data_IF_804716882368
#
_entry.id   IF_804716882368
#
_cell.length_a   1.000
_cell.length_b   1.000
_cell.length_c   1.000
_cell.angle_alpha   90.00
_cell.angle_beta   90.00
_cell.angle_gamma   90.00
#
_symmetry.space_group_name_H-M   'P 1'
#
loop_
_entity.id
_entity.type
_entity.pdbx_description
1 polymer ?
#
# COMPACT_ATOMS: atom_id res chain seq x y z
N UNK A 1 -24.91 1.48 10.73
CA UNK A 1 -23.41 2.12 10.75
C UNK A 1 -22.50 1.03 10.02
N UNK A 2 -22.73 -0.11 10.87
CA UNK A 2 -21.71 -1.10 10.77
C UNK A 2 -21.49 -1.73 9.30
N UNK A 3 -22.50 -1.76 8.35
CA UNK A 3 -22.27 -1.94 7.06
C UNK A 3 -21.42 -0.89 6.12
N UNK A 4 -21.40 0.57 6.24
CA UNK A 4 -20.98 1.27 5.50
C UNK A 4 -19.42 0.92 5.89
N UNK A 5 -18.64 0.47 6.84
CA UNK A 5 -17.01 0.56 7.31
C UNK A 5 -17.04 -0.73 6.80
N UNK A 6 -17.44 -1.93 6.55
CA UNK A 6 -17.47 -2.84 6.26
C UNK A 6 -17.29 -3.13 4.65
N UNK A 7 -18.16 -2.16 3.94
CA UNK A 7 -18.34 -2.05 2.65
C UNK A 7 -17.11 -1.35 2.31
N UNK A 8 -16.49 -0.20 2.91
CA UNK A 8 -15.62 0.48 2.50
C UNK A 8 -14.29 -0.22 2.81
N UNK A 9 -14.15 -0.83 4.03
CA UNK A 9 -13.06 -1.59 4.55
C UNK A 9 -13.16 -2.92 2.61
N UNK A 10 -13.62 -3.27 2.43
CA UNK A 10 -13.82 -4.50 1.48
C UNK A 10 -13.35 -3.91 -0.07
N UNK A 11 -13.87 -2.33 -0.10
CA UNK A 11 -13.70 -2.01 -1.42
C UNK A 11 -12.26 -1.60 -1.43
N UNK A 12 -11.52 -0.89 -0.02
CA UNK A 12 -10.03 -0.73 0.00
C UNK A 12 -9.04 -1.73 -0.18
N UNK A 13 -9.92 -3.11 0.24
CA UNK A 13 -8.86 -4.43 0.10
C UNK A 13 -9.32 -4.96 -1.22
N UNK A 14 -10.07 -4.79 -1.87
CA UNK A 14 -10.24 -4.79 -3.49
C UNK A 14 -10.11 -3.93 -4.45
N UNK A 15 -9.27 -2.84 -3.70
CA UNK A 15 -8.75 -1.78 -4.52
C UNK A 15 -7.10 -1.77 -4.42
N UNK A 16 -7.00 -2.34 -3.14
CA UNK A 16 -5.65 -2.46 -2.68
C UNK A 16 -5.15 -4.14 -3.58
N UNK A 17 -6.25 -5.05 -4.11
CA UNK A 17 -5.99 -6.43 -4.48
C UNK A 17 -5.14 -5.68 -6.17
N UNK A 18 -4.07 -6.70 -6.35
CA UNK A 18 -3.18 -6.62 -7.61
C UNK A 18 -3.56 -7.19 -8.68
N UNK A 19 -5.15 -7.88 -8.81
CA UNK A 19 -5.75 -8.17 -9.73
C UNK A 19 -6.92 -7.51 -9.89
N UNK A 20 -7.86 -5.88 -9.04
CA UNK A 20 -8.40 -5.35 -9.35
C UNK A 20 -8.34 -4.25 -11.35
N UNK A 21 -6.95 -3.52 -10.98
CA UNK A 21 -7.00 -2.75 -12.21
C UNK A 21 -6.96 -3.77 -13.15
N UNK A 22 -6.22 -4.81 -13.30
CA UNK A 22 -5.96 -5.61 -14.67
C UNK A 22 -7.38 -6.11 -14.60
N UNK A 23 -8.22 -6.34 -14.07
CA UNK A 23 -9.66 -6.76 -14.30
C UNK A 23 -10.70 -5.56 -15.00
N UNK A 24 -10.60 -4.76 -14.63
CA UNK A 24 -11.40 -3.59 -14.42
C UNK A 24 -10.88 -2.96 -15.94
N UNK A 25 -9.70 -3.28 -16.36
CA UNK A 25 -9.35 -2.67 -17.83
C UNK A 25 -9.21 -4.09 -18.70
N UNK A 26 -9.59 -5.15 -18.09
CA UNK A 26 -10.05 -6.54 -19.19
C UNK A 26 -11.29 -5.89 -19.82
N UNK A 27 -12.51 -5.72 -18.78
CA UNK A 27 -13.47 -5.72 -18.68
C UNK A 27 -13.95 -3.91 -19.82
N UNK A 28 -13.12 -3.50 -19.28
CA UNK A 28 -13.11 -2.46 -20.57
C UNK A 28 -12.84 -2.38 -21.97
N UNK A 29 -11.70 -3.09 -21.79
CA UNK A 29 -11.08 -3.84 -23.78
C UNK A 29 -12.60 -4.70 -24.26
N UNK A 30 -12.83 -5.37 -23.52
CA UNK A 30 -13.92 -6.28 -23.87
C UNK A 30 -15.34 -5.26 -24.46
N UNK A 31 -15.49 -4.47 -22.73
CA UNK A 31 -16.54 -3.62 -23.67
C UNK A 31 -17.06 -2.47 -24.59
N UNK A 32 -15.39 -2.13 -24.87
CA UNK A 32 -15.13 -1.32 -25.68
C UNK A 32 -14.95 -1.80 -27.71
N UNK A 33 -14.63 -3.43 -27.51
CA UNK A 33 -15.01 -4.13 -28.53
C UNK A 33 -16.50 -4.83 -29.01
N UNK A 34 -17.21 -4.93 -27.81
CA UNK A 34 -18.46 -4.77 -28.16
C UNK A 34 -18.94 -3.48 -28.58
N UNK A 35 -19.03 -2.38 -28.05
CA UNK A 35 -19.53 -1.15 -28.51
C UNK A 35 -19.02 -0.74 -29.86
N UNK A 36 -18.02 -0.75 -30.28
CA UNK A 36 -17.31 -0.29 -31.55
C UNK A 36 -18.24 -1.11 -32.56
N UNK A 37 -18.49 -2.51 -32.43
CA UNK A 37 -18.59 -3.48 -33.59
C UNK A 37 -20.07 -3.21 -32.96
N UNK A 38 -21.18 -2.59 -32.38
CA UNK A 38 -22.39 -2.81 -32.59
C UNK A 38 -22.71 -1.19 -33.28
N UNK A 39 -21.25 -0.21 -33.26
CA UNK A 39 -21.42 1.41 -33.72
C UNK A 39 -21.54 0.91 -35.34
N UNK A 40 -20.16 -0.22 -35.85
CA UNK A 40 -20.25 -0.11 -37.01
C UNK A 40 -20.93 -1.12 -37.71
N UNK A 41 -21.98 -2.12 -36.96
CA UNK A 41 -22.98 -2.92 -37.37
C UNK A 41 -24.49 -1.65 -37.66
N UNK A 42 -24.41 -0.72 -36.64
CA UNK A 42 -25.46 0.60 -37.25
C UNK A 42 -24.70 1.63 -38.34
N UNK A 43 -23.93 1.79 -38.42
CA UNK A 43 -23.28 2.87 -39.45
C UNK A 43 -23.35 2.13 -40.50
N UNK A 44 -23.18 0.75 -40.77
CA UNK A 44 -23.15 0.36 -42.20
C UNK A 44 -21.68 0.99 -42.80
N UNK A 45 -21.21 0.36 -44.51
CA UNK A 45 -19.94 1.03 -45.16
C UNK A 45 -20.23 2.31 -45.96
N UNK A 46 -21.13 3.17 -45.37
CA UNK A 46 -21.64 4.17 -46.26
C UNK A 46 -20.81 5.53 -45.67
N UNK A 47 -20.50 5.69 -44.42
CA UNK A 47 -19.54 6.42 -44.18
C UNK A 47 -17.82 6.25 -44.39
N UNK A 48 -17.77 5.08 -45.18
CA UNK A 48 -16.11 4.69 -45.41
C UNK A 48 -16.22 5.29 -46.83
N UNK A 49 -16.63 5.04 -47.81
CA UNK A 49 -16.60 5.16 -49.18
C UNK A 49 -16.15 6.32 -49.81
N UNK A 50 -15.53 7.42 -48.86
CA UNK A 50 -14.91 8.97 -49.12
C UNK A 50 -13.48 8.59 -48.71
N UNK A 51 -12.93 7.32 -48.74
CA UNK A 51 -11.50 7.48 -48.33
C UNK A 51 -11.28 5.94 -49.05
N UNK A 52 -10.34 5.53 -50.06
CA UNK A 52 -10.14 4.52 -50.58
C UNK A 52 -8.70 4.19 -49.88
N UNK A 53 -8.38 4.51 -49.31
CA UNK A 53 -6.88 4.02 -48.57
C UNK A 53 -7.79 2.68 -47.43
N UNK A 54 -9.46 2.71 -46.53
CA UNK A 54 -9.65 2.73 -45.92
C UNK A 54 -10.61 1.39 -46.43
N UNK A 55 -11.01 1.51 -47.74
CA UNK A 55 -11.32 0.34 -48.15
C UNK A 55 -10.87 -0.78 -48.49
N UNK A 56 -9.43 -1.43 -48.64
CA UNK A 56 -8.90 -2.40 -49.10
C UNK A 56 -8.87 -3.84 -48.00
N UNK A 57 -9.32 -3.66 -46.87
CA UNK A 57 -9.22 -4.52 -45.76
C UNK A 57 -10.81 -5.79 -46.59
N UNK A 58 -9.74 -6.88 -47.13
CA UNK A 58 -10.73 -8.42 -46.97
C UNK A 58 -11.00 -8.78 -45.64
N UNK A 59 -11.68 -9.71 -45.38
CA UNK A 59 -12.29 -10.21 -43.85
C UNK A 59 -10.61 -11.04 -43.56
N UNK A 60 -10.17 -11.61 -44.38
CA UNK A 60 -8.68 -12.46 -44.29
C UNK A 60 -7.89 -11.48 -43.77
N UNK A 61 -7.33 -10.47 -44.74
CA UNK A 61 -6.55 -9.79 -43.84
C UNK A 61 -6.97 -8.99 -43.00
N UNK A 62 -8.12 -8.67 -42.36
CA UNK A 62 -8.86 -7.65 -40.48
C UNK A 62 -8.84 -9.25 -39.87
N UNK A 63 -8.76 -10.36 -40.38
CA UNK A 63 -8.98 -11.71 -39.13
C UNK A 63 -7.26 -12.20 -38.74
N UNK A 64 -6.34 -11.67 -39.64
CA UNK A 64 -4.76 -11.66 -39.57
C UNK A 64 -4.07 -10.76 -38.64
N UNK A 65 -4.40 -9.37 -38.94
CA UNK A 65 -3.99 -8.41 -38.28
C UNK A 65 -4.88 -8.52 -36.76
N UNK A 66 -5.91 -8.68 -36.63
CA UNK A 66 -6.11 -8.55 -35.31
C UNK A 66 -5.72 -10.27 -34.58
N UNK A 67 -6.12 -11.34 -34.99
CA UNK A 67 -5.10 -12.34 -34.23
C UNK A 67 -3.49 -11.92 -34.43
N UNK A 68 -3.28 -11.51 -35.05
CA UNK A 68 -1.49 -10.82 -34.98
C UNK A 68 -1.16 -10.15 -33.96
N UNK A 69 -2.35 -9.13 -33.51
CA UNK A 69 -2.27 -8.22 -32.56
C UNK A 69 -2.69 -9.21 -31.01
N UNK A 70 -3.72 -9.77 -31.35
CA UNK A 70 -4.16 -10.68 -30.04
C UNK A 70 -2.94 -11.53 -29.26
N UNK A 71 -2.26 -12.68 -30.49
CA UNK A 71 -1.29 -13.47 -30.02
C UNK A 71 0.01 -12.55 -29.33
N UNK A 72 0.46 -11.45 -29.85
CA UNK A 72 1.81 -10.58 -29.62
C UNK A 72 0.98 -10.01 -28.40
N UNK A 73 0.03 -9.38 -27.79
CA UNK A 73 -0.18 -8.79 -26.90
C UNK A 73 -0.64 -10.00 -25.76
N UNK A 74 -1.09 -11.26 -25.87
CA UNK A 74 -1.09 -12.03 -24.69
C UNK A 74 0.11 -12.48 -24.00
N UNK A 75 1.24 -12.96 -25.43
CA UNK A 75 2.28 -12.89 -24.76
C UNK A 75 3.32 -11.93 -24.37
N UNK A 76 2.90 -10.73 -24.84
CA UNK A 76 4.09 -9.62 -23.77
C UNK A 76 3.57 -9.55 -22.62
N UNK A 77 1.76 -9.89 -22.16
CA UNK A 77 1.24 -9.80 -20.48
C UNK A 77 1.90 -10.82 -20.37
N UNK A 78 1.89 -12.24 -20.53
CA UNK A 78 2.98 -13.34 -19.98
C UNK A 78 4.32 -12.87 -19.55
N UNK A 79 5.25 -12.25 -20.45
CA UNK A 79 6.53 -11.95 -20.31
C UNK A 79 6.40 -10.63 -19.06
N UNK A 80 5.57 -9.85 -19.10
CA UNK A 80 5.25 -8.66 -18.15
C UNK A 80 4.92 -9.03 -16.85
N UNK A 81 4.15 -10.07 -16.58
CA UNK A 81 3.82 -10.84 -15.27
C UNK A 81 4.92 -11.68 -14.85
N UNK A 82 6.03 -12.30 -15.64
CA UNK A 82 6.85 -13.06 -15.74
C UNK A 82 8.16 -12.17 -14.67
N UNK A 83 8.26 -11.18 -16.28
CA UNK A 83 9.74 -10.07 -15.35
C UNK A 83 8.74 -9.55 -13.83
N UNK A 84 7.61 -9.07 -13.46
CA UNK A 84 7.11 -8.56 -12.19
C UNK A 84 7.67 -9.63 -11.47
N UNK A 85 7.19 -10.79 -11.47
CA UNK A 85 7.17 -11.62 -10.76
C UNK A 85 8.68 -11.79 -9.66
N UNK A 86 9.80 -12.09 -11.27
CA UNK A 86 10.94 -12.43 -10.62
C UNK A 86 11.56 -10.91 -10.39
N UNK A 87 11.01 -9.52 -10.54
CA UNK A 87 11.65 -8.50 -9.98
C UNK A 87 11.11 -8.48 -8.41
N UNK A 88 9.79 -9.06 -8.05
CA UNK A 88 8.84 -8.97 -7.07
C UNK A 88 9.83 -9.59 -5.84
N UNK A 89 10.45 -11.14 -6.65
CA UNK A 89 11.08 -12.35 -5.61
C UNK A 89 12.44 -11.78 -5.64
N UNK A 90 13.55 -11.17 -6.46
CA UNK A 90 14.33 -10.55 -6.14
C UNK A 90 14.27 -9.18 -4.78
N UNK A 91 13.47 -8.65 -5.31
CA UNK A 91 13.08 -7.42 -3.82
C UNK A 91 12.79 -7.73 -2.78
N UNK A 92 12.23 -8.79 -2.78
CA UNK A 92 11.88 -9.74 -1.59
C UNK A 92 13.48 -10.44 -0.95
N UNK A 93 14.16 -10.99 -1.24
CA UNK A 93 15.12 -11.50 -1.05
C UNK A 93 16.09 -10.68 -0.67
N UNK A 94 16.56 -9.48 -1.35
CA UNK A 94 17.74 -8.84 -0.88
C UNK A 94 16.93 -7.57 0.24
N UNK A 95 15.65 -7.10 -0.04
CA UNK A 95 15.57 -5.74 0.67
C UNK A 95 14.24 -6.06 1.88
N UNK A 96 13.70 -7.46 1.74
CA UNK A 96 12.97 -8.07 2.73
C UNK A 96 11.65 -8.31 2.41
N UNK A 97 10.83 -9.04 3.03
CA UNK A 97 9.10 -9.82 2.81
C UNK A 97 8.30 -8.75 3.03
N UNK A 98 8.66 -7.37 3.67
CA UNK A 98 7.67 -6.40 4.08
C UNK A 98 7.46 -5.31 2.67
N UNK A 99 8.62 -5.35 2.30
CA UNK A 99 8.14 -4.69 0.62
C UNK A 99 7.99 -4.98 -0.53
N UNK A 100 7.07 -6.48 -0.26
CA UNK A 100 6.09 -7.22 -1.15
C UNK A 100 4.79 -6.82 -1.08
N UNK A 101 4.26 -5.80 -0.38
CA UNK A 101 3.40 -5.60 -0.43
C UNK A 101 3.37 -4.15 -1.49
N UNK A 102 4.54 -3.05 -1.36
CA UNK A 102 4.57 -2.01 -2.10
C UNK A 102 4.74 -2.27 -3.19
N UNK A 103 5.36 -3.24 -3.85
CA UNK A 103 5.53 -4.30 -5.30
C UNK A 103 3.98 -4.43 -5.94
N UNK A 104 3.69 -5.11 -4.89
CA UNK A 104 2.15 -5.71 -5.71
C UNK A 104 1.10 -4.58 -5.72
N UNK A 105 1.28 -3.68 -4.57
CA UNK A 105 0.22 -2.32 -4.90
C UNK A 105 0.76 -1.13 -5.78
N UNK A 106 1.75 -1.55 -7.10
CA UNK A 106 2.17 -0.89 -7.91
C UNK A 106 1.72 -0.76 -9.15
N UNK A 107 0.40 0.41 -9.29
CA UNK A 107 -0.24 0.50 -9.92
C UNK A 107 -0.30 0.58 -12.16
N UNK A 108 1.12 1.20 -11.54
CA UNK A 108 2.42 0.72 -13.34
C UNK A 108 2.12 -0.14 -13.74
N UNK A 109 2.66 -0.95 -12.52
CA UNK A 109 2.84 -2.59 -13.68
C UNK A 109 1.35 -3.61 -13.22
N UNK A 110 0.40 -2.76 -12.38
CA UNK A 110 -1.09 -3.17 -12.98
C UNK A 110 -1.84 -2.72 -14.17
N UNK A 111 -1.88 -1.80 -14.39
CA UNK A 111 -1.99 -0.68 -15.28
C UNK A 111 -1.47 -1.58 -16.97
N UNK A 112 -0.10 -1.54 -17.04
CA UNK A 112 0.58 -2.52 -18.00
C UNK A 112 0.29 -3.71 -18.32
N UNK A 113 0.05 -4.69 -17.16
CA UNK A 113 -0.57 -6.06 -17.05
C UNK A 113 -2.39 -5.64 -18.42
N UNK A 114 -2.80 -4.62 -17.42
CA UNK A 114 -4.28 -4.70 -17.83
C UNK A 114 -5.00 -4.31 -19.17
N UNK A 115 -3.74 -3.32 -19.77
CA UNK A 115 -3.69 -3.06 -21.03
C UNK A 115 -3.63 -3.83 -21.76
N UNK A 116 -2.50 -4.79 -21.86
CA UNK A 116 -2.14 -5.79 -22.59
C UNK A 116 -3.37 -6.67 -22.93
N UNK A 117 -4.33 -7.06 -21.53
CA UNK A 117 -5.09 -8.41 -21.53
C UNK A 117 -6.22 -7.76 -22.15
N UNK A 118 -6.84 -6.32 -21.87
CA UNK A 118 -7.68 -5.66 -22.73
C UNK A 118 -7.46 -5.55 -24.02
N UNK A 119 -6.14 -5.18 -24.56
CA UNK A 119 -6.34 -5.32 -26.07
C UNK A 119 -6.69 -6.58 -26.25
N UNK A 120 -5.91 -8.11 -25.73
CA UNK A 120 -6.09 -9.03 -26.61
C UNK A 120 -7.82 -9.33 -26.24
N UNK A 121 -8.83 -8.92 -25.35
CA UNK A 121 -9.99 -9.53 -25.32
C UNK A 121 -10.56 -8.60 -26.19
N UNK A 122 -10.28 -7.35 -26.19
CA UNK A 122 -10.73 -6.56 -27.09
C UNK A 122 -10.47 -7.09 -28.87
N UNK A 123 -8.94 -7.87 -29.27
CA UNK A 123 -9.54 -8.22 -30.00
C UNK A 123 -10.04 -9.58 -30.74
N UNK A 124 -9.96 -10.41 -29.53
CA UNK A 124 -10.92 -12.00 -29.60
C UNK A 124 -12.86 -11.55 -29.74
N UNK A 125 -12.99 -10.26 -29.31
CA UNK A 125 -13.92 -10.01 -29.20
C UNK A 125 -14.57 -9.70 -31.23
N UNK A 126 -13.83 -8.54 -31.43
CA UNK A 126 -13.98 -8.10 -32.49
C UNK A 126 -13.52 -9.41 -33.95
N UNK A 127 -12.77 -9.92 -33.36
CA UNK A 127 -12.55 -10.97 -34.35
C UNK A 127 -13.22 -12.19 -34.43
N UNK A 128 -14.47 -12.16 -33.56
CA UNK A 128 -15.46 -13.33 -33.65
C UNK A 128 -16.41 -12.82 -34.52
N UNK A 129 -16.65 -11.81 -34.79
CA UNK A 129 -17.82 -10.60 -35.54
C UNK A 129 -17.14 -10.76 -36.83
N UNK A 130 -16.29 -10.64 -37.20
CA UNK A 130 -15.86 -11.16 -38.94
C UNK A 130 -16.56 -11.96 -39.39
N UNK A 131 -16.64 -11.84 -40.34
CA UNK A 131 -17.64 -13.10 -41.14
C UNK A 131 -17.20 -13.22 -42.76
N UNK A 132 -16.95 -13.99 -43.68
CA UNK A 132 -16.81 -13.93 -44.84
C UNK A 132 -17.90 -14.27 -46.06
N UNK A 133 -18.53 -14.04 -46.78
CA UNK A 133 -19.29 -14.43 -47.73
C UNK A 133 -19.42 -15.70 -47.87
N UNK A 134 -18.77 -16.61 -47.73
CA UNK A 134 -18.59 -18.22 -48.05
C UNK A 134 -19.10 -19.16 -46.72
N UNK A 135 -18.65 -18.14 -45.50
CA UNK A 135 -19.17 -18.98 -44.52
C UNK A 135 -20.85 -18.71 -43.95
N UNK A 136 -21.06 -17.62 -44.30
CA UNK A 136 -22.27 -17.30 -44.50
C UNK A 136 -23.41 -18.09 -45.08
N UNK A 137 -22.79 -18.87 -46.47
CA UNK A 137 -23.75 -19.77 -47.11
C UNK A 137 -23.53 -21.00 -46.89
N UNK A 138 -23.01 -21.66 -45.97
CA UNK A 138 -22.80 -23.24 -45.57
C UNK A 138 -24.22 -23.35 -44.19
N UNK A 139 -24.16 -22.06 -43.46
CA UNK A 139 -24.40 -22.25 -42.18
C UNK A 139 -25.78 -21.80 -41.67
N UNK A 140 -26.21 -21.48 -42.86
CA UNK A 140 -27.89 -20.99 -42.88
C UNK A 140 -28.81 -21.09 -43.88
N UNK A 141 -28.27 -22.37 -44.53
CA UNK A 141 -29.45 -23.19 -45.72
C UNK A 141 -30.37 -22.32 -46.65
N UNK A 142 -29.06 -21.58 -47.34
CA UNK A 142 -29.59 -20.59 -48.56
C UNK A 142 -29.72 -19.13 -48.21
N UNK A 143 -29.85 -18.46 -47.10
CA UNK A 143 -30.13 -17.42 -46.81
C UNK A 143 -28.36 -16.80 -46.97
N UNK A 144 -28.13 -16.03 -48.22
CA UNK A 144 -27.16 -15.12 -48.23
C UNK A 144 -27.38 -14.21 -47.17
N UNK A 145 -26.41 -13.68 -46.30
CA UNK A 145 -25.74 -12.85 -45.72
C UNK A 145 -24.65 -12.17 -46.26
N UNK A 146 -24.37 -10.98 -46.21
CA UNK A 146 -23.32 -9.90 -46.70
C UNK A 146 -22.29 -10.38 -45.53
N UNK A 147 -20.81 -10.54 -46.23
CA UNK A 147 -19.37 -10.30 -45.47
C UNK A 147 -19.31 -8.80 -44.63
N UNK A 148 -19.16 -9.16 -43.28
CA UNK A 148 -19.09 -8.22 -42.40
C UNK A 148 -17.43 -7.79 -41.93
N UNK A 149 -17.17 -6.78 -41.83
CA UNK A 149 -15.55 -6.45 -41.23
C UNK A 149 -16.20 -5.12 -40.41
N UNK A 150 -16.33 -5.30 -39.18
CA UNK A 150 -16.22 -3.85 -38.54
C UNK A 150 -14.88 -3.06 -38.72
N UNK A 151 -14.71 -2.09 -39.74
CA UNK A 151 -13.80 -1.22 -39.76
C UNK A 151 -13.60 -0.05 -38.67
N UNK A 152 -14.20 0.24 -37.88
CA UNK A 152 -13.91 1.29 -37.04
C UNK A 152 -13.24 0.19 -36.01
N UNK A 153 -13.88 -0.79 -35.26
CA UNK A 153 -13.35 -1.52 -34.35
C UNK A 153 -12.20 -2.42 -34.92
N UNK A 154 -11.90 -2.41 -36.20
CA UNK A 154 -10.46 -2.51 -36.67
C UNK A 154 -9.22 -1.68 -36.50
N UNK A 155 -9.71 0.06 -36.68
CA UNK A 155 -9.36 0.87 -36.20
C UNK A 155 -8.98 1.04 -34.87
N UNK A 156 -9.72 0.76 -33.73
CA UNK A 156 -9.53 0.52 -32.35
C UNK A 156 -8.39 -0.38 -31.71
N UNK A 157 -8.66 -1.75 -32.57
CA UNK A 157 -7.46 -2.43 -32.06
C UNK A 157 -6.03 -2.06 -32.89
N UNK A 158 -5.98 -1.36 -34.27
CA UNK A 158 -4.75 -0.79 -34.05
C UNK A 158 -3.84 0.16 -33.15
N UNK A 159 -5.03 1.26 -32.70
CA UNK A 159 -4.75 2.25 -31.83
C UNK A 159 -4.69 1.58 -31.13
N UNK A 160 -5.23 0.29 -30.17
CA UNK A 160 -4.49 -0.06 -28.85
C UNK A 160 -3.25 -0.75 -29.19
N UNK A 161 -3.02 -1.57 -29.87
CA UNK A 161 -1.71 -1.71 -30.31
C UNK A 161 -0.53 -0.92 -30.59
N UNK A 162 -1.01 -0.34 -30.63
CA UNK A 162 0.36 1.15 -30.88
C UNK A 162 0.04 1.48 -29.02
N UNK A 163 -0.49 1.75 -28.50
CA UNK A 163 -1.13 2.39 -27.11
C UNK A 163 -0.45 1.09 -26.04
N UNK A 164 -0.14 -0.10 -27.00
CA UNK A 164 0.04 -1.44 -25.93
C UNK A 164 1.71 -1.12 -25.95
N UNK A 165 2.11 -0.52 -27.26
CA UNK A 165 3.61 -0.70 -27.51
C UNK A 165 4.10 0.40 -26.20
N UNK A 166 3.45 1.74 -26.51
CA UNK A 166 3.90 2.99 -25.84
C UNK A 166 3.62 2.35 -24.45
N UNK A 167 2.76 1.73 -23.97
CA UNK A 167 2.79 1.13 -22.47
C UNK A 167 3.94 -0.16 -22.05
N UNK A 168 4.47 -0.57 -23.31
CA UNK A 168 5.52 -1.82 -23.20
C UNK A 168 6.43 -1.37 -22.82
N UNK A 169 6.83 -0.20 -23.70
CA UNK A 169 8.19 0.66 -23.35
C UNK A 169 8.22 1.68 -21.89
N UNK A 170 7.27 2.22 -21.69
CA UNK A 170 6.87 2.47 -20.09
C UNK A 170 7.03 1.36 -19.11
N UNK A 171 6.46 0.03 -19.29
CA UNK A 171 6.65 -0.66 -18.56
C UNK A 171 7.91 -0.95 -18.07
N UNK A 172 8.90 -1.22 -19.27
CA UNK A 172 10.28 -1.51 -19.25
C UNK A 172 11.13 -0.63 -18.49
N UNK A 173 10.63 0.73 -18.71
CA UNK A 173 11.34 1.48 -17.46
C UNK A 173 11.21 2.08 -16.29
N UNK A 174 9.45 1.51 -16.16
CA UNK A 174 9.50 1.43 -14.65
C UNK A 174 9.90 0.38 -14.07
N UNK A 175 9.20 -0.92 -13.97
CA UNK A 175 10.30 -1.80 -13.54
C UNK A 175 11.32 -1.57 -13.08
N UNK A 176 12.77 -1.46 -14.32
CA UNK A 176 13.75 -1.20 -13.67
C UNK A 176 14.18 -0.05 -13.07
N UNK A 177 13.27 1.17 -13.01
CA UNK A 177 13.41 2.14 -11.92
C UNK A 177 13.04 1.91 -10.61
N UNK A 178 11.96 1.05 -10.62
CA UNK A 178 11.40 0.40 -9.23
C UNK A 178 12.12 -0.75 -8.76
N UNK A 179 13.03 -1.50 -9.51
CA UNK A 179 13.78 -1.93 -8.24
C UNK A 179 15.05 -1.33 -7.92
N UNK A 180 15.75 0.07 -7.98
CA UNK A 180 16.45 0.45 -7.48
C UNK A 180 16.30 0.66 -5.76
N UNK A 181 17.17 0.13 -5.53
CA UNK A 181 17.04 0.27 -3.70
C UNK A 181 17.09 1.69 -3.17
N UNK A 182 17.83 2.59 -3.44
CA UNK A 182 17.67 4.06 -3.33
C UNK A 182 16.37 4.43 -3.55
N UNK A 183 15.67 4.26 -5.05
CA UNK A 183 13.98 4.91 -5.03
C UNK A 183 12.99 3.96 -3.98
N UNK A 184 13.56 2.63 -3.49
CA UNK A 184 12.60 1.97 -2.90
C UNK A 184 12.86 2.92 -1.16
N UNK A 185 13.93 2.73 -0.64
CA UNK A 185 14.27 3.74 0.68
C UNK A 185 13.83 5.15 0.39
N UNK A 186 14.29 5.93 -0.09
CA UNK A 186 13.19 7.08 -0.36
C UNK A 186 11.71 7.47 -0.37
N UNK A 187 11.68 6.18 -1.43
CA UNK A 187 9.46 6.28 -1.39
C UNK A 187 9.74 5.74 0.43
N UNK A 188 9.85 4.69 0.84
CA UNK A 188 9.80 4.74 2.40
C UNK A 188 9.70 5.55 3.18
N UNK A 189 10.92 6.41 3.44
CA UNK A 189 11.13 7.84 3.90
C UNK A 189 10.12 8.99 3.92
N UNK A 190 9.85 9.16 2.27
CA UNK A 190 8.86 10.15 1.94
C UNK A 190 7.61 9.71 2.24
N UNK A 191 6.95 8.48 2.69
CA UNK A 191 6.25 8.04 2.80
C UNK A 191 6.10 8.35 4.26
N UNK A 192 6.76 7.79 5.38
CA UNK A 192 6.85 8.04 6.62
C UNK A 192 6.72 9.35 6.63
N UNK A 193 7.82 10.18 6.53
CA UNK A 193 8.02 12.05 6.69
C UNK A 193 6.24 12.02 6.50
N UNK A 194 5.72 12.44 5.53
CA UNK A 194 4.50 12.42 5.11
C UNK A 194 3.14 11.93 5.96
N UNK A 195 3.58 10.84 6.13
CA UNK A 195 2.81 10.26 7.47
C UNK A 195 2.51 11.12 8.75
N UNK A 196 4.18 11.37 9.22
CA UNK A 196 4.22 11.82 10.41
C UNK A 196 3.39 13.25 10.25
N UNK A 197 3.72 14.00 9.23
CA UNK A 197 3.27 15.19 9.02
C UNK A 197 1.36 15.06 9.20
N UNK A 198 0.88 14.09 8.08
CA UNK A 198 -1.02 14.33 8.57
C UNK A 198 -1.40 14.29 9.67
N UNK A 199 -0.52 13.33 10.52
CA UNK A 199 -1.01 13.02 12.14
C UNK A 199 -0.79 14.22 12.92
N UNK A 200 0.04 15.04 12.68
CA UNK A 200 0.55 16.07 13.28
C UNK A 200 -0.55 17.25 13.02
N UNK A 201 -0.95 17.26 11.80
CA UNK A 201 -2.18 18.37 11.63
C UNK A 201 -3.94 18.09 11.90
N UNK A 202 -3.39 16.61 11.87
CA UNK A 202 -5.02 16.09 12.07
C UNK A 202 -5.21 16.24 14.14
N UNK A 203 -4.32 16.71 15.16
CA UNK A 203 -4.04 16.14 16.20
C UNK A 203 -3.95 17.80 16.85
N UNK A 204 -5.03 18.80 16.91
CA UNK A 204 -5.12 19.90 17.49
C UNK A 204 -5.48 19.95 18.58
N UNK A 205 -5.59 18.91 19.10
CA UNK A 205 -5.68 18.82 20.48
C UNK A 205 -4.72 19.25 21.58
N UNK A 206 -4.74 19.97 22.64
CA UNK A 206 -4.05 20.18 23.41
C UNK A 206 -3.56 19.17 24.64
N UNK A 207 -2.39 18.65 25.01
CA UNK A 207 -2.01 17.77 25.56
C UNK A 207 -2.42 17.92 27.05
N UNK A 208 -3.69 17.44 27.24
CA UNK A 208 -4.05 17.75 28.94
C UNK A 208 -3.24 16.73 29.81
N UNK A 209 -3.01 17.43 30.83
CA UNK A 209 -2.58 16.21 32.05
C UNK A 209 -3.40 15.00 32.27
N UNK A 210 -2.21 13.69 32.20
CA UNK A 210 -3.25 12.92 32.39
C UNK A 210 -3.73 12.05 34.11
N UNK A 211 -4.80 12.55 34.20
CA UNK A 211 -5.26 12.54 35.37
C UNK A 211 -6.46 11.16 34.75
N UNK A 212 -5.87 10.13 35.94
CA UNK A 212 -6.46 8.95 35.62
C UNK A 212 -8.32 9.34 36.62
N UNK A 213 -9.26 8.75 35.77
CA UNK A 213 -10.34 8.85 36.81
C UNK A 213 -10.59 8.72 38.46
N UNK A 214 -11.20 10.17 39.22
CA UNK A 214 -10.66 10.11 40.06
C UNK A 214 -11.98 9.20 41.09
N UNK A 215 -12.61 8.91 40.53
CA UNK A 215 -13.58 7.63 40.93
C UNK A 215 -13.21 6.49 40.29
N UNK A 216 -12.51 5.48 40.51
CA UNK A 216 -12.26 4.40 40.14
C UNK A 216 -13.05 3.46 40.93
N UNK A 217 -14.12 3.02 39.51
CA UNK A 217 -15.37 2.28 39.88
C UNK A 217 -14.91 0.74 39.67
N UNK A 218 -15.15 0.48 38.93
CA UNK A 218 -14.83 -1.31 38.92
C UNK A 218 -13.87 -1.36 37.26
N UNK A 219 -12.93 -2.14 37.31
CA UNK A 219 -11.89 -2.26 36.17
C UNK A 219 -12.42 -3.65 35.76
N UNK A 220 -12.65 -3.67 34.02
CA UNK A 220 -12.90 -5.02 33.63
C UNK A 220 -12.29 -4.82 32.71
N UNK A 221 -11.27 -5.75 32.74
CA UNK A 221 -10.07 -6.62 31.05
C UNK A 221 -11.13 -6.50 29.91
N UNK A 222 -11.12 -5.76 28.58
CA UNK A 222 -11.44 -6.30 27.48
C UNK A 222 -10.70 -6.78 26.71
N UNK A 223 -11.52 -8.46 26.11
CA UNK A 223 -10.18 -9.25 25.84
C UNK A 223 -10.48 -9.56 24.53
N UNK A 224 -8.82 -10.00 23.69
CA UNK A 224 -9.02 -10.21 22.12
C UNK A 224 -10.02 -11.37 22.06
N UNK A 225 -10.55 -11.26 20.69
CA UNK A 225 -11.50 -12.64 20.39
C UNK A 225 -10.74 -13.19 19.33
N UNK A 226 -9.54 -12.42 18.56
CA UNK A 226 -8.78 -13.07 17.70
C UNK A 226 -7.31 -12.78 18.14
N UNK A 227 -6.47 -13.89 17.29
CA UNK A 227 -4.99 -13.97 17.35
C UNK A 227 -4.54 -12.94 16.10
N UNK A 228 -3.43 -12.21 16.40
CA UNK A 228 -2.99 -11.31 15.01
C UNK A 228 -2.51 -10.03 15.55
N UNK A 229 -2.38 -9.40 14.57
CA UNK A 229 -1.62 -8.11 14.75
C UNK A 229 -2.98 -6.82 14.80
N UNK A 230 -2.76 -6.09 15.10
CA UNK A 230 -3.81 -5.19 15.63
C UNK A 230 -3.47 -4.00 14.35
N UNK A 231 -4.29 -3.86 13.30
CA UNK A 231 -4.39 -3.15 11.84
C UNK A 231 -5.07 -1.85 12.09
N UNK A 232 -6.16 -1.66 12.84
CA UNK A 232 -6.44 -0.23 13.16
C UNK A 232 -7.71 -0.45 14.13
N UNK A 233 -8.01 0.80 15.37
CA UNK A 233 -8.35 0.78 15.73
C UNK A 233 -9.62 2.06 15.23
N UNK A 234 -11.00 2.02 15.86
CA UNK A 234 -12.03 3.46 15.33
C UNK A 234 -12.42 4.13 16.49
N UNK A 235 -11.24 5.14 16.93
CA UNK A 235 -11.50 5.55 18.02
C UNK A 235 -12.84 6.66 18.18
N UNK A 236 -13.32 6.95 17.13
CA UNK A 236 -14.40 7.65 17.07
C UNK A 236 -15.05 6.86 17.40
N UNK A 237 -15.54 5.54 17.11
CA UNK A 237 -16.46 4.50 17.28
C UNK A 237 -16.31 4.44 19.00
N UNK A 238 -15.26 4.06 18.70
CA UNK A 238 -14.89 3.73 20.76
C UNK A 238 -15.22 5.21 21.44
N UNK A 239 -14.97 5.94 21.25
CA UNK A 239 -15.55 7.12 21.63
C UNK A 239 -17.17 6.81 22.17
N UNK A 240 -17.70 6.87 21.01
CA UNK A 240 -19.36 7.08 21.27
C UNK A 240 -19.90 6.00 21.58
N UNK A 241 -19.03 4.31 22.13
CA UNK A 241 -19.62 3.61 22.70
C UNK A 241 -19.08 4.00 24.38
N UNK A 242 -18.10 5.23 24.51
CA UNK A 242 -17.65 5.12 25.58
C UNK A 242 -18.63 6.19 26.22
N UNK A 243 -18.88 6.89 25.93
CA UNK A 243 -19.75 8.38 26.22
C UNK A 243 -21.63 7.56 26.41
N UNK A 244 -22.10 6.21 25.52
CA UNK A 244 -23.11 5.87 25.57
C UNK A 244 -23.23 4.85 26.62
N UNK A 245 -22.25 4.58 27.17
CA UNK A 245 -22.51 3.46 28.49
C UNK A 245 -21.72 3.97 29.78
N UNK A 246 -21.22 5.44 29.61
CA UNK A 246 -20.41 5.49 30.59
C UNK A 246 -19.15 5.23 31.15
N UNK A 247 -18.21 5.26 30.12
CA UNK A 247 -16.90 4.00 30.51
C UNK A 247 -16.27 5.41 30.40
N UNK A 248 -14.92 4.84 31.38
CA UNK A 248 -13.69 5.16 30.67
C UNK A 248 -13.21 4.41 30.06
N UNK A 249 -12.43 4.54 28.54
CA UNK A 249 -11.65 3.06 28.26
C UNK A 249 -9.88 3.46 28.01
N UNK A 250 -9.31 2.64 28.14
CA UNK A 250 -8.03 2.32 28.43
C UNK A 250 -7.02 1.44 27.59
N UNK A 251 -7.02 1.96 25.88
CA UNK A 251 -6.41 0.87 25.34
C UNK A 251 -4.60 0.38 25.63
N UNK A 252 -4.58 -0.73 25.75
CA UNK A 252 -3.08 -1.08 26.20
C UNK A 252 -2.09 -1.56 25.23
N UNK A 253 -2.97 -1.81 24.01
CA UNK A 253 -2.49 -2.19 23.10
C UNK A 253 -3.17 -1.49 21.64
N UNK A 254 -2.06 -1.09 20.94
CA UNK A 254 -2.21 -0.02 19.81
C UNK A 254 -2.25 -0.82 18.67
N UNK A 255 -2.44 -0.08 17.23
CA UNK A 255 -1.93 -0.18 15.91
C UNK A 255 -0.52 -0.76 15.74
N UNK A 256 0.08 -1.61 15.22
CA UNK A 256 1.16 -2.46 15.33
C UNK A 256 1.48 -3.52 16.15
N UNK A 257 0.94 -3.73 17.28
CA UNK A 257 1.20 -4.51 18.37
C UNK A 257 0.34 -5.82 18.01
N UNK A 258 0.74 -7.20 18.15
CA UNK A 258 0.39 -8.40 18.26
C UNK A 258 -0.53 -8.59 19.25
N UNK A 259 -1.43 -9.32 19.29
CA UNK A 259 -2.40 -10.43 20.26
C UNK A 259 -2.65 -11.35 20.15
N UNK A 260 -2.78 -11.76 21.19
CA UNK A 260 -3.31 -13.14 20.86
C UNK A 260 -4.86 -13.41 21.48
N UNK A 261 -5.81 -14.39 21.18
CA UNK A 261 -7.06 -14.43 21.97
C UNK A 261 -6.95 -14.66 23.38
N UNK A 262 -7.62 -13.80 24.00
CA UNK A 262 -7.91 -14.03 25.47
C UNK A 262 -6.84 -12.87 26.05
N UNK A 263 -6.05 -12.26 24.98
CA UNK A 263 -5.31 -10.93 25.82
C UNK A 263 -5.68 -9.99 25.95
N UNK A 264 -5.66 -9.20 27.27
CA UNK A 264 -6.32 -7.90 27.27
C UNK A 264 -5.86 -6.83 25.83
N UNK A 265 -6.71 -6.65 25.24
CA UNK A 265 -6.89 -5.77 24.58
C UNK A 265 -6.99 -3.63 24.74
N UNK A 266 -7.91 -3.56 25.66
CA UNK A 266 -7.80 -2.22 26.48
C UNK A 266 -8.56 -2.43 28.03
N UNK A 267 -8.78 -1.74 28.62
CA UNK A 267 -9.71 -1.68 30.05
C UNK A 267 -10.33 -0.67 30.23
N UNK A 268 -11.67 -1.21 30.79
CA UNK A 268 -12.75 -0.56 30.79
C UNK A 268 -13.02 -0.17 32.22
N UNK A 269 -13.26 1.05 32.73
CA UNK A 269 -13.78 1.63 33.84
C UNK A 269 -14.93 2.07 33.67
N UNK A 270 -15.71 1.61 35.08
CA UNK A 270 -17.30 2.40 34.95
C UNK A 270 -17.85 1.85 36.46
N UNK A 271 -18.84 2.97 36.76
CA UNK A 271 -19.17 2.70 38.05
C UNK A 271 -20.34 1.95 37.97
N UNK A 272 -20.35 0.97 36.75
CA UNK A 272 -21.64 -0.19 37.19
C UNK A 272 -21.10 -1.27 36.08
N UNK A 273 -21.75 -2.17 36.16
CA UNK A 273 -21.07 -3.29 35.98
C UNK A 273 -20.83 -3.44 34.19
N UNK A 274 -20.02 -3.82 33.70
CA UNK A 274 -19.43 -4.08 32.37
C UNK A 274 -20.23 -5.24 32.00
N UNK A 275 -21.32 -5.15 31.36
CA UNK A 275 -21.83 -6.39 30.65
C UNK A 275 -21.12 -6.84 29.45
N UNK A 276 -21.10 -8.43 28.93
CA UNK A 276 -20.67 -8.90 27.56
C UNK A 276 -20.64 -8.23 26.36
N UNK A 277 -22.01 -8.04 26.15
CA UNK A 277 -22.60 -6.82 25.16
C UNK A 277 -21.78 -5.61 25.15
N UNK A 278 -21.55 -5.34 26.43
CA UNK A 278 -20.54 -3.61 25.93
C UNK A 278 -19.17 -4.23 25.88
N UNK A 279 -18.63 -4.86 26.64
CA UNK A 279 -17.11 -5.79 25.64
C UNK A 279 -17.30 -6.05 24.45
N UNK A 280 -18.39 -6.80 23.85
CA UNK A 280 -18.65 -7.08 22.56
C UNK A 280 -18.02 -5.89 21.59
N UNK A 281 -19.32 -5.22 21.97
CA UNK A 281 -18.91 -3.34 20.84
C UNK A 281 -17.96 -2.80 20.97
N UNK A 282 -17.02 -2.96 22.27
CA UNK A 282 -15.70 -2.29 22.43
C UNK A 282 -14.88 -3.11 21.48
N UNK A 283 -14.76 -4.45 21.24
CA UNK A 283 -14.04 -5.41 20.32
C UNK A 283 -14.14 -5.06 19.08
N UNK A 284 -15.13 -4.69 18.17
CA UNK A 284 -15.75 -4.95 17.22
C UNK A 284 -15.05 -3.83 16.52
N UNK A 285 -15.04 -2.74 17.06
CA UNK A 285 -14.02 -1.61 16.73
C UNK A 285 -12.77 -1.91 16.38
N UNK A 286 -11.93 -2.96 17.13
CA UNK A 286 -10.97 -3.23 16.63
C UNK A 286 -10.50 -4.25 15.68
N UNK A 287 -9.73 -3.79 15.13
CA UNK A 287 -9.52 -4.79 13.63
C UNK A 287 -7.85 -5.16 13.46
N UNK A 288 -8.32 -6.67 13.57
CA UNK A 288 -7.37 -7.28 13.83
C UNK A 288 -6.93 -8.69 12.72
N UNK A 289 -5.73 -8.23 11.73
CA UNK A 289 -5.53 -9.36 10.69
C UNK A 289 -4.34 -9.93 11.40
N UNK A 290 -3.40 -10.65 10.20
CA UNK A 290 -2.53 -11.27 9.66
C UNK A 290 -1.33 -10.71 9.56
N UNK A 291 -1.28 -9.49 9.31
CA UNK A 291 -0.15 -8.62 9.24
C UNK A 291 -0.03 -7.66 9.82
N UNK A 292 1.11 -6.45 10.27
CA UNK A 292 1.12 -5.27 10.25
C UNK A 292 1.00 -4.42 9.10
N UNK A 293 0.20 -3.43 9.23
CA UNK A 293 -0.23 -1.92 7.91
C UNK A 293 0.41 -0.85 8.76
N UNK A 294 0.72 -0.10 7.89
CA UNK A 294 1.06 1.59 7.87
C UNK A 294 0.20 2.40 8.18
N UNK A 295 -1.15 2.01 8.24
CA UNK A 295 -2.10 2.93 8.18
C UNK A 295 -2.93 3.58 9.42
N UNK A 296 -2.09 3.07 10.25
CA UNK A 296 -2.50 3.72 11.78
C UNK A 296 -0.73 3.37 12.62
N UNK A 297 -0.02 2.65 12.51
CA UNK A 297 1.31 2.51 12.78
C UNK A 297 2.36 2.88 11.89
N UNK A 298 3.38 3.83 12.67
CA UNK A 298 4.01 5.31 12.24
C UNK A 298 5.63 4.05 12.69
N UNK A 299 5.57 3.35 13.17
CA UNK A 299 6.99 2.02 13.29
C UNK A 299 6.76 1.19 12.35
N UNK A 300 5.88 1.24 12.01
CA UNK A 300 6.01 0.26 10.39
C UNK A 300 6.72 0.55 9.58
N UNK A 301 6.71 2.22 8.94
CA UNK A 301 7.84 2.52 8.23
C UNK A 301 9.55 3.01 8.47
N UNK A 302 9.74 2.92 9.78
CA UNK A 302 10.93 2.79 10.81
C UNK A 302 11.67 1.16 10.48
N UNK A 303 10.56 0.69 10.92
CA UNK A 303 10.97 -0.96 11.04
C UNK A 303 11.37 -1.36 9.35
N UNK A 304 10.61 -0.75 8.44
CA UNK A 304 11.23 -1.05 7.06
C UNK A 304 12.66 -0.70 6.77
N UNK A 305 12.86 0.33 7.37
CA UNK A 305 14.12 1.41 6.95
C UNK A 305 15.02 0.32 7.83
N UNK A 306 14.83 0.23 8.84
CA UNK A 306 16.29 -0.64 9.99
C UNK A 306 15.84 -2.33 9.23
N UNK A 307 14.73 -2.88 8.55
CA UNK A 307 15.19 -4.05 8.22
C UNK A 307 15.55 -4.16 6.96
N UNK A 308 15.88 -2.87 5.76
CA UNK A 308 16.63 -2.74 4.86
C UNK A 308 18.12 -2.34 5.60
N UNK A 309 18.69 -1.82 6.35
CA UNK A 309 20.05 -1.28 6.88
C UNK A 309 20.19 -2.16 7.44
N UNK A 310 19.46 -3.14 8.07
CA UNK A 310 20.31 -4.24 8.90
C UNK A 310 20.34 -5.13 7.94
N UNK A 311 19.60 -5.79 7.09
CA UNK A 311 19.94 -6.81 6.03
C UNK A 311 21.55 -6.39 5.16
N UNK A 312 21.30 -5.07 4.47
CA UNK A 312 22.60 -4.50 4.07
C UNK A 312 23.92 -4.67 4.90
N UNK A 313 23.73 -4.39 5.94
CA UNK A 313 24.98 -4.76 6.81
C UNK A 313 25.32 -5.89 7.60
N UNK A 314 24.02 -7.10 6.76
CA UNK A 314 24.57 -8.03 7.30
C UNK A 314 25.66 -8.65 6.78
N UNK A 315 26.83 -9.97 6.89
CA UNK A 315 27.80 -10.81 6.28
C UNK A 315 27.53 -11.33 5.01
N UNK A 316 26.89 -11.52 4.38
CA UNK A 316 26.08 -12.24 3.13
C UNK A 316 25.75 -10.87 2.15
N UNK A 317 25.69 -9.53 2.61
CA UNK A 317 24.82 -8.42 1.63
C UNK A 317 26.64 -7.61 1.69
N UNK A 318 26.54 -7.35 2.92
CA UNK A 318 27.89 -6.32 3.40
C UNK A 318 27.68 -4.83 2.37
N UNK A 319 26.50 -4.58 2.29
CA UNK A 319 26.54 -3.13 1.30
C UNK A 319 26.23 -1.87 2.58
N UNK A 320 27.33 -0.85 2.91
CA UNK A 320 27.23 0.19 3.97
C UNK A 320 26.18 0.96 3.50
N UNK A 321 26.58 1.61 1.93
CA UNK A 321 26.02 2.43 1.57
C UNK A 321 24.44 2.51 1.40
N UNK A 322 24.10 1.13 1.29
CA UNK A 322 22.22 1.18 1.38
C UNK A 322 21.95 1.20 2.78
N UNK A 323 22.89 0.82 3.74
CA UNK A 323 22.38 1.27 5.15
C UNK A 323 22.90 2.74 5.59
N UNK A 324 23.70 3.37 5.02
CA UNK A 324 23.88 4.91 5.07
C UNK A 324 22.09 5.57 4.57
N UNK A 325 22.03 5.09 3.27
CA UNK A 325 20.73 5.85 2.94
C UNK A 325 19.70 5.47 3.87
N UNK A 326 19.56 4.07 4.32
CA UNK A 326 18.17 4.35 5.72
C UNK A 326 18.94 4.96 6.59
N UNK A 327 19.62 5.29 6.69
CA UNK A 327 20.08 6.35 8.48
C UNK A 327 20.06 7.41 8.02
N UNK A 328 20.32 8.08 6.87
CA UNK A 328 19.37 9.21 6.36
C UNK A 328 18.40 9.60 6.57
N UNK A 329 17.59 8.63 6.16
CA UNK A 329 15.57 9.11 6.07
C UNK A 329 15.51 8.42 7.39
N UNK A 330 16.23 7.54 8.67
CA UNK A 330 15.93 7.52 9.63
C UNK A 330 15.85 8.97 10.50
N UNK A 331 17.00 9.32 10.41
CA UNK A 331 16.78 10.92 10.44
C UNK A 331 16.12 11.72 10.49
N UNK A 332 15.84 12.21 9.35
CA UNK A 332 14.91 12.97 8.56
C UNK A 332 13.73 12.51 9.31
N UNK A 333 13.07 11.22 9.75
CA UNK A 333 11.76 11.17 10.13
C UNK A 333 12.20 11.84 11.58
N UNK A 334 12.79 11.00 12.55
CA UNK A 334 12.79 11.64 13.63
C UNK A 334 13.42 13.23 13.78
N UNK A 335 13.64 13.74 12.75
CA UNK A 335 13.60 15.34 13.02
C UNK A 335 12.56 15.75 12.66
N UNK A 336 11.16 15.42 11.41
CA UNK A 336 10.17 15.87 11.50
C UNK A 336 9.31 15.89 12.44
N UNK A 337 9.28 14.47 13.67
CA UNK A 337 8.64 13.97 14.94
C UNK A 337 9.23 14.82 15.87
N UNK A 338 9.96 15.85 15.93
CA UNK A 338 10.67 17.11 16.85
C UNK A 338 9.88 17.80 16.69
N UNK A 339 9.34 18.26 15.03
CA UNK A 339 8.63 19.14 14.72
C UNK A 339 7.27 19.46 15.01
N UNK A 340 6.54 18.07 14.88
CA UNK A 340 5.12 17.41 15.00
C UNK A 340 4.55 17.54 16.44
N UNK A 341 3.31 18.29 16.51
CA UNK A 341 2.90 18.38 17.98
C UNK A 341 3.12 16.56 18.61
N UNK A 342 3.11 16.45 19.95
CA UNK A 342 3.02 14.78 20.43
C UNK A 342 1.26 14.73 20.29
N UNK A 343 1.28 13.27 20.07
CA UNK A 343 -0.21 12.84 20.00
C UNK A 343 -0.74 13.12 21.47
N UNK A 344 -2.43 13.86 20.99
CA UNK A 344 -3.18 13.12 22.24
C UNK A 344 -3.29 12.26 22.67
N UNK A 345 -2.67 12.63 24.66
CA UNK A 345 -2.63 11.35 25.09
C UNK A 345 -3.95 11.55 25.93
N UNK A 346 -5.34 11.99 25.62
CA UNK A 346 -6.46 11.53 26.15
C UNK A 346 -7.54 12.25 24.97
N UNK A 347 -8.78 11.32 24.85
CA UNK A 347 -9.98 11.99 23.69
C UNK A 347 -11.45 12.17 24.76
N UNK A 348 -12.10 13.35 24.41
CA UNK A 348 -13.30 13.54 25.34
C UNK A 348 -14.51 13.42 24.75
N UNK A 349 -15.16 13.13 25.36
CA UNK A 349 -16.49 13.67 24.41
C UNK A 349 -17.32 15.04 24.45
N UNK A 350 -18.55 15.12 23.35
CA UNK A 350 -18.89 15.85 23.28
C UNK A 350 -19.24 17.66 24.69
N UNK A 351 -19.52 16.76 25.81
CA UNK A 351 -19.93 17.26 27.33
C UNK A 351 -18.17 17.53 27.75
N UNK A 352 -16.99 17.63 26.67
CA UNK A 352 -15.59 17.61 27.86
C UNK A 352 -15.06 16.02 28.78
N UNK A 353 -16.07 15.41 28.93
CA UNK A 353 -15.54 14.07 29.56
C UNK A 353 -14.88 13.42 29.04
N UNK A 354 -14.02 13.24 29.52
CA UNK A 354 -12.72 12.76 28.96
C UNK A 354 -13.11 10.69 29.47
N UNK A 355 -13.35 10.57 28.00
CA UNK A 355 -13.82 8.90 27.93
C UNK A 355 -12.71 7.88 27.72
N UNK A 356 -11.46 8.19 26.60
CA UNK A 356 -10.32 7.89 26.25
C UNK A 356 -8.98 8.32 26.91
N UNK A 357 -8.18 7.46 27.59
CA UNK A 357 -6.90 7.48 28.35
C UNK A 357 -6.08 6.62 27.03
N UNK A 358 -5.08 7.59 26.18
CA UNK A 358 -4.11 7.02 25.29
C UNK A 358 -3.29 6.88 26.03
N UNK A 359 -2.27 5.51 25.19
CA UNK A 359 -0.56 6.38 25.60
C UNK A 359 0.17 5.51 24.26
N UNK A 360 -0.04 6.84 23.85
CA UNK A 360 0.62 6.95 22.25
C UNK A 360 2.49 6.60 22.64
N UNK A 361 2.94 6.31 21.47
CA UNK A 361 4.11 6.17 21.26
C UNK A 361 5.01 7.37 21.29
N UNK A 362 6.13 8.15 22.06
CA UNK A 362 6.84 9.07 21.79
C UNK A 362 7.72 9.10 21.59
N UNK A 363 8.99 9.92 21.46
CA UNK A 363 10.00 10.37 20.71
C UNK A 363 10.66 9.17 21.16
N UNK A 364 11.30 8.82 22.50
CA UNK A 364 12.13 7.79 22.73
C UNK A 364 11.95 6.63 22.46
N UNK A 365 10.64 6.38 22.09
CA UNK A 365 10.17 4.83 21.32
C UNK A 365 10.39 5.06 20.20
N UNK A 366 10.54 6.28 19.46
CA UNK A 366 10.47 6.34 18.01
C UNK A 366 12.64 6.31 18.04
N UNK A 367 12.80 6.68 18.54
CA UNK A 367 14.40 6.72 18.33
C UNK A 367 14.95 4.97 18.91
N UNK A 368 14.43 4.97 19.89
CA UNK A 368 14.46 3.12 20.33
C UNK A 368 14.58 2.07 18.61
N UNK A 369 13.20 2.61 18.05
CA UNK A 369 13.00 1.66 16.85
C UNK A 369 13.91 2.06 15.45
N UNK A 370 14.39 3.42 15.33
CA UNK A 370 15.45 3.52 14.62
C UNK A 370 16.93 3.10 14.82
N UNK A 371 17.28 3.85 15.56
CA UNK A 371 19.01 3.68 15.72
C UNK A 371 18.94 2.57 17.25
N UNK A 372 18.08 2.14 17.95
CA UNK A 372 18.23 1.26 19.13
C UNK A 372 18.67 0.07 18.67
N UNK A 373 17.42 -0.53 17.79
CA UNK A 373 17.38 -1.57 16.69
C UNK A 373 18.64 -1.51 15.89
N UNK A 374 19.00 -0.86 14.96
CA UNK A 374 20.28 -0.63 13.78
C UNK A 374 21.30 -0.68 14.89
N UNK A 375 22.10 -0.73 15.99
CA UNK A 375 22.90 -0.06 17.07
C UNK A 375 23.75 -1.14 16.71
N UNK A 376 23.81 -2.49 17.27
CA UNK A 376 24.75 -3.87 16.75
C UNK A 376 25.34 -3.95 15.60
N UNK A 377 24.09 -3.73 14.50
CA UNK A 377 24.72 -3.87 13.50
C UNK A 377 25.80 -2.82 12.90
N UNK A 378 25.13 -1.38 12.79
CA UNK A 378 25.76 0.14 12.71
C UNK A 378 27.43 -0.03 13.47
N UNK A 379 27.34 -0.66 14.39
CA UNK A 379 28.69 -0.57 14.91
C UNK A 379 29.42 -1.81 14.41
N UNK A 380 29.08 -2.67 14.36
CA UNK A 380 29.94 -3.75 13.12
C UNK A 380 30.89 -3.12 11.66
N UNK A 381 30.50 -1.91 11.34
CA UNK A 381 30.69 -1.51 9.92
C UNK A 381 31.20 -0.09 10.54
N UNK A 382 32.58 0.10 10.29
CA UNK A 382 32.97 1.60 10.37
C UNK A 382 32.53 2.73 9.79
N UNK A 383 32.01 2.65 8.26
CA UNK A 383 31.78 3.76 7.34
C UNK A 383 29.98 3.75 7.99
N UNK A 384 29.55 2.89 8.17
CA UNK A 384 28.21 3.25 8.55
C UNK A 384 28.36 4.27 10.42
N UNK A 385 28.93 3.19 11.31
CA UNK A 385 28.95 4.03 12.37
C UNK A 385 29.25 5.14 12.55
N UNK A 386 30.44 5.62 11.68
CA UNK A 386 31.01 7.04 11.15
C UNK A 386 29.62 7.93 10.87
N UNK A 387 29.29 7.56 10.35
CA UNK A 387 27.73 8.14 9.11
C UNK A 387 26.83 8.44 10.84
N UNK A 388 25.96 7.12 10.93
CA UNK A 388 25.42 7.06 12.30
C UNK A 388 25.59 8.23 13.05
N UNK A 389 27.04 8.08 13.67
CA UNK A 389 27.04 8.93 14.61
C UNK A 389 26.84 10.26 14.67
N UNK A 390 27.27 11.12 13.12
CA UNK A 390 27.17 12.44 12.39
C UNK A 390 25.87 12.88 12.51
N UNK A 391 24.80 11.31 11.86
CA UNK A 391 23.58 11.85 11.68
C UNK A 391 22.86 12.28 13.11
N UNK A 392 23.33 11.64 14.29
CA UNK A 392 22.57 11.47 15.48
C UNK A 392 23.35 13.05 16.13
N UNK A 393 24.39 13.66 15.56
CA UNK A 393 25.10 14.34 16.18
C UNK A 393 24.03 15.93 15.39
N UNK A 394 24.29 15.74 14.02
CA UNK A 394 23.14 16.63 13.17
C UNK A 394 22.13 17.19 13.96
N UNK A 395 21.26 15.61 13.60
CA UNK A 395 19.76 15.59 14.27
C UNK A 395 19.55 16.54 15.57
N UNK A 396 20.69 16.15 16.74
CA UNK A 396 20.58 16.47 18.53
C UNK A 396 20.59 18.31 17.93
N UNK A 397 21.78 18.74 16.70
CA UNK A 397 21.79 20.24 16.83
C UNK A 397 20.49 21.71 16.39
N UNK A 398 19.85 20.25 15.77
CA UNK A 398 18.35 20.70 14.56
C UNK A 398 17.50 20.68 15.32
N UNK A 399 17.19 19.52 16.60
CA UNK A 399 15.72 19.38 17.41
C UNK A 399 15.60 20.16 18.42
N UNK A 400 14.23 21.48 18.65
CA UNK A 400 13.85 21.99 19.01
C UNK A 400 13.60 21.70 20.26
N UNK A 401 13.39 20.29 20.58
CA UNK A 401 12.85 19.92 22.15
C UNK A 401 13.91 19.68 22.76
N UNK A 402 14.78 20.54 23.93
CA UNK A 402 15.03 19.80 25.14
C UNK A 402 15.30 18.32 25.78
N UNK A 403 14.72 17.23 25.69
CA UNK A 403 13.99 16.42 26.14
C UNK A 403 15.05 15.44 25.14
N UNK A 404 14.55 15.75 23.57
CA UNK A 404 14.82 15.03 22.52
C UNK A 404 16.14 14.98 22.30
N UNK A 405 16.42 16.10 22.50
CA UNK A 405 18.21 16.60 22.36
C UNK A 405 18.83 15.74 23.52
N UNK A 406 18.59 15.40 24.63
CA UNK A 406 19.12 14.74 25.42
C UNK A 406 19.22 12.86 25.43
N UNK A 407 17.84 12.48 24.46
CA UNK A 407 17.76 11.15 24.48
C UNK A 407 18.67 11.21 23.18
N UNK A 408 18.43 11.47 21.75
CA UNK A 408 19.52 11.91 21.01
C UNK A 408 20.95 11.75 21.44
N UNK A 409 21.86 12.48 22.18
CA UNK A 409 22.82 12.40 22.62
C UNK A 409 23.51 11.31 23.50
N UNK A 410 22.37 10.69 23.95
CA UNK A 410 22.82 9.62 25.03
C UNK A 410 22.61 8.38 23.89
N UNK A 411 21.95 8.42 22.84
CA UNK A 411 21.83 7.74 22.14
C UNK A 411 22.72 7.12 21.35
N UNK A 412 23.74 8.57 21.32
CA UNK A 412 24.72 8.44 20.57
C UNK A 412 26.13 8.27 21.50
N UNK A 413 26.02 8.62 22.40
CA UNK A 413 27.18 7.52 23.42
C UNK A 413 26.99 6.74 23.53
N UNK A 414 25.80 5.88 23.57
CA UNK A 414 25.55 4.37 24.02
C UNK A 414 26.01 3.92 22.47
N UNK A 415 26.14 4.59 21.09
CA UNK A 415 26.75 4.06 19.77
C UNK A 415 28.40 4.10 20.12
N UNK A 416 28.49 5.13 20.28
CA UNK A 416 30.09 5.58 20.28
C UNK A 416 31.27 4.82 21.13
N UNK A 417 30.43 4.23 22.43
CA UNK A 417 31.18 3.18 23.28
C UNK A 417 30.78 1.87 22.89
N UNK A 418 30.19 1.28 21.66
CA UNK A 418 30.22 -0.03 21.52
C UNK A 418 31.81 -0.34 20.80
N UNK A 419 32.52 -1.24 21.09
CA UNK A 419 33.90 -1.34 20.46
C UNK A 419 33.39 -2.05 18.80
N UNK A 420 34.44 -1.83 17.62
CA UNK A 420 34.13 -2.00 16.62
C UNK A 420 34.91 -4.06 16.73
N UNK A 421 33.76 -4.57 16.09
CA UNK A 421 34.47 -5.90 16.37
C UNK A 421 35.80 -6.70 15.46
N UNK A 422 36.44 -5.96 14.93
CA UNK A 422 38.06 -6.31 14.60
C UNK A 422 39.29 -5.85 15.48
N UNK A 423 38.60 -5.96 16.59
CA UNK A 423 39.66 -6.07 17.67
C UNK A 423 39.44 -7.31 18.73
N UNK A 424 39.03 -8.02 18.30
CA UNK A 424 39.17 -9.82 18.31
C UNK A 424 39.81 -10.54 18.04
#
# INVERSE_FOLDING_TARGET
>A
MFIRTRVIEISENVRASYWFLPTLLACAGFALGLSLVLVDARLGDAWLGQYEWFYGSRPEGARSMLSTIASSTITVAGVVFSITLAAVTYASGQFGPRLLGNFMRDRGNQASLGVFIGTYLYCLVVLRTIRSAEETSAETGGVVRDAFVPHLAMFGGLALAIASTAVLIYFVHHVTSGIHINNVIARVGVDLIAEIRRRGNEDDSEPGPISPPSSVGKVKPIIATKTGYIEAVDFDALLKIASRHDLVLRPIRGAGDFVSEGWTLLEAYSPTLISDRMSDECTAVVTVGRQRTAQQDLRFGIDELVEIASRALSPGVNDPFTAIACIDWLGAALGELDRTPSPAKQMADEEGTVRIILRPLDFEDYLAAAFGQLRSYVAADPNARAHALNTLKDLATHVGHPGHRTLIEAERARLAGMESSDDV
#
